data_IF_573794776409
#
_entry.id   IF_573794776409
#
_cell.length_a   1.000
_cell.length_b   1.000
_cell.length_c   1.000
_cell.angle_alpha   90.00
_cell.angle_beta   90.00
_cell.angle_gamma   90.00
#
_symmetry.space_group_name_H-M   'P 1'
#
loop_
_entity.id
_entity.type
_entity.pdbx_description
1 polymer ?
#
# COMPACT_ATOMS: atom_id res chain seq x y z
N UNK A 1 74.82 -34.34 -2.43
CA UNK A 1 74.68 -33.48 -1.59
C UNK A 1 73.16 -33.24 -1.34
N UNK A 2 72.63 -33.84 -0.27
CA UNK A 2 71.33 -33.88 0.54
C UNK A 2 71.39 -32.71 1.00
N UNK A 3 70.54 -32.18 0.92
CA UNK A 3 69.77 -30.58 1.58
C UNK A 3 69.41 -30.70 3.05
N UNK A 4 70.14 -30.10 3.85
CA UNK A 4 69.75 -30.15 5.31
C UNK A 4 68.32 -29.22 5.39
N UNK A 5 67.98 -30.28 5.92
CA UNK A 5 66.19 -29.60 6.33
C UNK A 5 66.26 -29.06 7.25
N UNK A 6 66.35 -27.21 7.44
CA UNK A 6 66.37 -26.55 8.49
C UNK A 6 64.85 -26.42 8.69
N UNK A 7 64.67 -27.20 10.20
CA UNK A 7 63.27 -26.64 10.30
C UNK A 7 62.71 -25.68 10.94
N UNK A 8 61.51 -24.94 11.09
CA UNK A 8 60.64 -24.01 11.08
C UNK A 8 61.71 -23.66 12.58
N UNK A 9 62.14 -22.42 12.42
CA UNK A 9 62.14 -21.64 14.30
C UNK A 9 60.38 -21.25 14.69
N UNK A 10 60.58 -21.23 16.17
CA UNK A 10 59.34 -21.18 17.06
C UNK A 10 58.77 -19.73 16.96
N UNK A 11 59.40 -19.02 16.70
CA UNK A 11 59.34 -17.68 16.18
C UNK A 11 58.50 -17.77 15.03
N UNK A 12 59.02 -18.11 13.77
CA UNK A 12 58.01 -18.56 12.40
C UNK A 12 56.91 -18.84 12.59
N UNK A 13 56.66 -19.85 13.73
CA UNK A 13 55.33 -20.53 13.69
C UNK A 13 54.35 -19.51 14.27
N UNK A 14 55.03 -19.21 15.81
CA UNK A 14 53.74 -17.96 16.33
C UNK A 14 53.48 -16.88 15.33
N UNK A 15 54.33 -16.66 14.36
CA UNK A 15 53.93 -15.65 13.17
C UNK A 15 52.82 -15.83 12.16
N UNK A 16 53.57 -17.21 12.00
CA UNK A 16 52.24 -17.44 10.89
C UNK A 16 50.78 -18.09 11.63
N UNK A 17 50.72 -18.61 12.79
CA UNK A 17 49.21 -19.11 13.66
C UNK A 17 48.95 -17.18 13.77
N UNK A 18 49.56 -16.42 14.55
CA UNK A 18 49.43 -14.92 14.59
C UNK A 18 48.24 -14.44 12.95
N UNK A 19 48.92 -14.47 11.65
CA UNK A 19 48.54 -14.06 10.91
C UNK A 19 47.78 -14.87 10.26
N UNK A 20 47.56 -16.50 10.55
CA UNK A 20 46.37 -16.40 10.16
C UNK A 20 44.74 -16.40 10.70
N UNK A 21 45.24 -16.27 12.60
CA UNK A 21 44.38 -15.49 13.12
C UNK A 21 43.89 -14.48 12.64
N UNK A 22 44.82 -13.62 12.16
CA UNK A 22 44.43 -11.67 11.77
C UNK A 22 43.40 -12.18 10.65
N UNK A 23 44.25 -13.03 9.43
CA UNK A 23 43.23 -13.13 8.12
C UNK A 23 41.94 -14.03 8.35
N UNK A 24 41.69 -14.98 9.47
CA UNK A 24 40.77 -15.25 9.48
C UNK A 24 39.41 -14.33 9.98
N UNK A 25 39.93 -13.54 10.88
CA UNK A 25 39.52 -12.68 11.59
C UNK A 25 38.61 -11.19 10.46
N UNK A 26 39.51 -10.55 9.51
CA UNK A 26 39.27 -9.75 8.68
C UNK A 26 38.32 -10.76 7.20
N UNK A 27 38.57 -12.34 7.03
CA UNK A 27 37.28 -12.72 6.33
C UNK A 27 35.90 -12.60 7.06
N UNK A 28 36.32 -12.80 8.42
CA UNK A 28 34.85 -12.91 9.13
C UNK A 28 33.86 -11.81 9.22
N UNK A 29 34.64 -10.26 9.96
CA UNK A 29 34.25 -9.45 9.43
C UNK A 29 33.39 -9.07 7.56
N UNK A 30 34.59 -9.05 6.72
CA UNK A 30 34.03 -9.40 5.50
C UNK A 30 32.67 -9.90 5.22
N UNK A 31 32.51 -11.69 5.44
CA UNK A 31 31.58 -11.99 5.45
C UNK A 31 30.29 -11.51 6.07
N UNK A 32 30.57 -10.93 7.59
CA UNK A 32 29.35 -10.31 8.35
C UNK A 32 28.56 -9.12 7.58
N UNK A 33 29.52 -8.51 7.26
CA UNK A 33 29.17 -6.89 6.29
C UNK A 33 28.70 -7.77 5.07
N UNK A 34 28.92 -8.61 4.34
CA UNK A 34 28.28 -9.21 2.88
C UNK A 34 27.07 -9.58 3.33
N UNK A 35 26.82 -10.67 3.99
CA UNK A 35 25.57 -10.95 4.56
C UNK A 35 24.73 -9.97 5.04
N UNK A 36 25.32 -9.03 5.74
CA UNK A 36 23.96 -7.83 5.99
C UNK A 36 23.70 -7.07 4.96
N UNK A 37 24.46 -6.78 3.90
CA UNK A 37 24.29 -5.85 2.56
C UNK A 37 23.54 -7.11 2.01
N UNK A 38 23.02 -8.36 1.75
CA UNK A 38 22.59 -9.19 0.84
C UNK A 38 20.95 -9.18 1.44
N UNK A 39 20.97 -9.35 3.09
CA UNK A 39 19.69 -9.54 3.34
C UNK A 39 19.04 -8.08 3.35
N UNK A 40 19.63 -6.98 3.56
CA UNK A 40 19.29 -5.57 3.31
C UNK A 40 19.23 -5.44 2.14
N UNK A 41 19.52 -5.92 0.88
CA UNK A 41 18.85 -5.74 -0.54
C UNK A 41 17.90 -6.38 -0.82
N UNK A 42 17.45 -7.87 -0.09
CA UNK A 42 16.55 -8.46 -0.55
C UNK A 42 14.90 -7.88 0.19
N UNK A 43 15.54 -7.75 1.91
CA UNK A 43 14.04 -6.77 2.09
C UNK A 43 13.89 -5.49 1.13
N UNK A 44 14.64 -4.72 0.70
CA UNK A 44 14.25 -3.45 -0.64
C UNK A 44 13.37 -4.05 -1.25
N UNK A 45 14.46 -4.93 -1.97
CA UNK A 45 13.68 -5.93 -3.21
C UNK A 45 12.36 -6.15 -2.94
N UNK A 46 11.83 -6.62 -1.81
CA UNK A 46 10.84 -7.01 -1.40
C UNK A 46 9.68 -6.10 -1.03
N UNK A 47 10.00 -5.13 -0.11
CA UNK A 47 9.44 -3.68 0.08
C UNK A 47 9.16 -3.12 -1.91
N UNK A 48 9.85 -3.12 -2.88
CA UNK A 48 9.79 -2.38 -4.06
C UNK A 48 9.17 -3.32 -4.92
N UNK A 49 9.21 -4.53 -4.48
CA UNK A 49 7.63 -5.63 -5.16
C UNK A 49 6.50 -5.05 -4.73
N UNK A 50 6.54 -5.29 -3.51
CA UNK A 50 5.37 -4.66 -2.55
C UNK A 50 4.10 -3.66 -2.74
N UNK A 51 4.97 -2.72 -3.10
CA UNK A 51 4.58 -1.32 -3.23
C UNK A 51 4.43 -0.94 -5.19
N UNK A 52 5.00 -1.79 -5.52
CA UNK A 52 4.45 -1.62 -7.32
C UNK A 52 3.32 -2.14 -6.97
N UNK A 53 3.30 -3.84 -6.49
CA UNK A 53 1.89 -4.44 -6.40
C UNK A 53 1.04 -3.77 -6.08
N UNK A 54 1.40 -3.13 -5.09
CA UNK A 54 -0.11 -2.22 -4.28
C UNK A 54 -0.68 -1.27 -5.42
N UNK A 55 0.34 -0.73 -6.00
CA UNK A 55 -0.21 0.53 -6.97
C UNK A 55 -0.50 0.34 -7.85
N UNK A 56 -0.34 -1.15 -8.39
CA UNK A 56 -0.73 -1.77 -9.85
C UNK A 56 -2.34 -2.36 -9.64
N UNK A 57 -2.50 -2.65 -8.43
CA UNK A 57 -3.79 -3.22 -7.92
C UNK A 57 -4.60 -2.04 -7.80
N UNK A 58 -4.51 -0.68 -7.43
CA UNK A 58 -5.26 0.08 -6.97
C UNK A 58 -5.72 0.56 -8.35
N UNK A 59 -4.91 0.83 -9.85
CA UNK A 59 -4.99 0.73 -10.69
C UNK A 59 -5.84 -0.42 -11.39
N UNK A 60 -5.37 -1.25 -11.12
CA UNK A 60 -6.69 -2.68 -12.03
C UNK A 60 -7.77 -2.19 -11.64
N UNK A 61 -7.98 -1.98 -10.17
CA UNK A 61 -9.69 -1.63 -9.66
C UNK A 61 -10.12 0.26 -9.96
N UNK A 62 -9.42 0.91 -10.02
CA UNK A 62 -9.89 2.46 -10.52
C UNK A 62 -10.30 1.88 -12.12
N UNK A 63 -9.27 1.32 -12.80
CA UNK A 63 -9.99 1.07 -14.29
C UNK A 63 -11.10 0.19 -15.18
N UNK A 64 -11.34 -1.29 -13.85
CA UNK A 64 -12.56 -1.65 -13.51
C UNK A 64 -13.80 -0.77 -12.96
N UNK A 65 -13.59 0.52 -12.58
CA UNK A 65 -14.69 1.05 -12.20
C UNK A 65 -15.77 0.52 -13.03
N UNK A 66 -17.09 0.60 -12.69
CA UNK A 66 -18.12 0.51 -13.53
C UNK A 66 -18.86 1.76 -13.29
N UNK A 67 -19.73 2.00 -14.39
CA UNK A 67 -21.10 3.17 -14.32
C UNK A 67 -22.29 2.48 -13.56
N UNK A 68 -22.51 2.82 -12.39
CA UNK A 68 -23.58 2.61 -12.38
C UNK A 68 -24.59 3.84 -12.72
N UNK A 69 -25.68 2.82 -13.26
CA UNK A 69 -26.62 3.55 -14.12
C UNK A 69 -27.85 4.71 -13.33
N UNK A 70 -27.36 5.38 -12.49
CA UNK A 70 -28.09 6.20 -11.79
C UNK A 70 -27.37 7.43 -10.87
N UNK A 71 -26.36 8.02 -11.91
CA UNK A 71 -25.49 9.47 -11.84
C UNK A 71 -25.25 9.95 -10.19
N UNK A 72 -24.47 9.17 -9.61
CA UNK A 72 -23.68 9.77 -8.15
C UNK A 72 -22.33 9.62 -8.22
N UNK A 73 -22.31 10.14 -7.17
CA UNK A 73 -21.08 9.94 -6.74
C UNK A 73 -20.44 8.75 -6.11
N UNK A 74 -19.23 8.01 -7.17
CA UNK A 74 -18.51 6.35 -7.15
C UNK A 74 -17.22 6.34 -6.31
N UNK A 75 -16.75 7.47 -6.13
CA UNK A 75 -15.06 7.64 -5.72
C UNK A 75 -15.16 8.70 -4.56
N UNK A 76 -15.11 8.15 -3.72
CA UNK A 76 -14.54 8.82 -2.57
C UNK A 76 -12.83 8.79 -1.83
N UNK A 77 -12.62 9.87 -1.58
CA UNK A 77 -10.89 10.10 -0.61
C UNK A 77 -11.25 11.06 0.63
N UNK A 78 -10.29 10.11 1.33
CA UNK A 78 -10.29 11.06 2.85
C UNK A 78 -9.26 11.51 2.75
N UNK A 79 -8.45 12.56 3.28
CA UNK A 79 -6.83 12.90 3.85
C UNK A 79 -7.20 13.13 5.16
N UNK A 80 -6.76 12.77 6.17
CA UNK A 80 -6.27 13.16 7.47
C UNK A 80 -6.80 12.61 8.60
N UNK A 81 -5.63 12.41 9.38
CA UNK A 81 -6.63 11.53 10.54
C UNK A 81 -7.98 12.12 11.35
N UNK A 82 -9.45 11.01 10.94
CA UNK A 82 -10.22 11.03 11.37
C UNK A 82 -11.27 11.48 11.00
N UNK A 83 -11.17 12.10 9.18
CA UNK A 83 -12.23 12.30 8.70
C UNK A 83 -13.24 11.14 7.53
N UNK A 84 -12.25 9.95 7.81
CA UNK A 84 -12.96 8.99 7.72
C UNK A 84 -12.93 8.17 8.62
N UNK A 85 -15.04 7.86 9.50
CA UNK A 85 -14.81 6.57 10.17
C UNK A 85 -15.13 5.41 8.76
N UNK A 86 -14.52 4.71 9.25
CA UNK A 86 -14.73 3.13 8.04
C UNK A 86 -15.78 2.80 8.26
N UNK A 87 -16.55 1.67 7.58
CA UNK A 87 -17.87 1.23 7.76
C UNK A 87 -18.11 0.10 9.28
N UNK A 88 -16.55 -0.02 9.51
CA UNK A 88 -16.31 -1.08 10.54
C UNK A 88 -16.30 -0.47 11.59
N UNK A 89 -16.47 0.97 11.53
CA UNK A 89 -16.41 1.97 12.66
C UNK A 89 -15.00 2.25 13.10
N UNK A 90 -13.74 1.91 12.65
CA UNK A 90 -12.63 2.34 12.84
C UNK A 90 -12.23 3.42 12.02
N UNK A 91 -10.85 4.42 12.34
CA UNK A 91 -10.51 5.62 11.98
C UNK A 91 -9.58 5.23 11.04
N UNK A 92 -9.59 5.70 9.72
CA UNK A 92 -8.44 6.15 8.77
C UNK A 92 -7.97 7.24 8.78
N UNK A 93 -6.55 7.32 8.59
CA UNK A 93 -6.09 8.62 8.08
C UNK A 93 -6.56 9.06 6.60
N UNK A 94 -5.74 7.94 5.88
CA UNK A 94 -6.33 8.04 4.36
C UNK A 94 -6.87 7.29 3.96
N UNK A 95 -8.04 7.14 3.95
CA UNK A 95 -8.46 6.34 2.46
C UNK A 95 -9.27 6.64 1.23
N UNK A 96 -9.74 5.60 0.59
CA UNK A 96 -10.39 6.10 -0.73
C UNK A 96 -11.13 4.62 -1.31
N UNK A 97 -12.44 4.86 -1.61
CA UNK A 97 -13.62 3.66 -2.08
C UNK A 97 -14.19 4.17 -3.02
N UNK A 98 -14.07 3.05 -3.89
CA UNK A 98 -15.47 3.17 -5.25
C UNK A 98 -15.99 1.59 -5.44
N UNK A 99 -16.92 1.68 -6.10
CA UNK A 99 -17.88 0.57 -6.93
C UNK A 99 -16.93 -0.09 -7.80
N UNK A 100 -16.59 -0.91 -8.17
CA UNK A 100 -16.26 -1.73 -9.21
C UNK A 100 -16.73 -2.93 -8.85
N UNK A 101 -16.65 -3.99 -10.50
CA UNK A 101 -16.84 -5.49 -10.53
C UNK A 101 -15.53 -6.17 -10.44
N UNK A 102 -16.04 -7.36 -9.45
CA UNK A 102 -15.02 -7.94 -9.24
C UNK A 102 -16.18 -9.84 -9.30
N UNK A 103 -14.60 -10.73 -9.34
CA UNK A 103 -15.27 -11.78 -9.62
C UNK A 103 -15.20 -12.64 -7.73
N UNK A 104 -16.37 -12.60 -7.45
CA UNK A 104 -16.98 -13.13 -5.55
C UNK A 104 -17.37 -14.63 -5.58
N UNK A 105 -16.92 -14.93 -5.05
CA UNK A 105 -17.51 -16.75 -4.53
C UNK A 105 -19.08 -15.98 -4.28
N UNK A 106 -20.34 -17.35 -5.25
CA UNK A 106 -21.06 -17.83 -5.11
C UNK A 106 -21.44 -18.47 -3.87
N UNK A 107 -22.16 -18.62 -2.99
CA UNK A 107 -22.26 -19.61 -2.13
C UNK A 107 -22.43 -21.30 -2.58
N UNK A 108 -22.69 -21.58 -3.90
CA UNK A 108 -22.48 -22.67 -4.91
C UNK A 108 -20.98 -23.55 -4.87
N UNK A 109 -20.39 -22.41 -5.20
CA UNK A 109 -18.74 -22.71 -4.94
C UNK A 109 -18.14 -22.39 -5.95
N UNK A 110 -19.40 -21.71 -6.94
CA UNK A 110 -18.52 -21.21 -7.86
C UNK A 110 -18.27 -19.63 -7.90
N UNK A 111 -17.58 -18.96 -9.14
CA UNK A 111 -17.37 -17.02 -8.69
C UNK A 111 -18.35 -16.43 -9.94
N UNK A 112 -18.58 -15.37 -9.27
CA UNK A 112 -20.26 -14.89 -10.22
C UNK A 112 -19.41 -13.97 -10.45
N UNK A 113 -19.13 -12.57 -11.52
CA UNK A 113 -19.06 -10.68 -11.83
C UNK A 113 -20.21 -10.46 -11.15
N UNK A 114 -19.81 -9.97 -9.69
CA UNK A 114 -20.67 -9.14 -8.73
C UNK A 114 -20.12 -7.28 -8.93
N UNK A 115 -21.36 -6.68 -8.33
CA UNK A 115 -21.07 -5.61 -7.87
C UNK A 115 -20.44 -5.43 -6.75
N UNK A 116 -19.33 -4.79 -6.43
CA UNK A 116 -18.30 -4.83 -4.83
C UNK A 116 -18.35 -3.05 -4.42
N UNK A 117 -17.96 -2.89 -3.37
CA UNK A 117 -17.13 -1.57 -2.93
C UNK A 117 -16.18 -2.50 -2.18
N UNK A 118 -15.24 -1.59 -3.05
CA UNK A 118 -13.71 -1.54 -2.85
C UNK A 118 -13.31 -0.57 -2.15
N UNK A 119 -12.94 -1.17 -1.20
CA UNK A 119 -12.14 -0.13 -0.41
C UNK A 119 -10.24 -0.05 0.04
N UNK A 120 -9.67 1.30 -0.56
CA UNK A 120 -7.94 1.27 0.41
C UNK A 120 -7.88 1.91 1.47
N UNK A 121 -6.94 1.57 2.38
CA UNK A 121 -7.10 2.57 3.46
C UNK A 121 -5.48 2.00 4.29
N UNK A 122 -5.40 3.06 4.69
CA UNK A 122 -4.04 2.93 5.65
C UNK A 122 -4.51 3.02 7.18
N UNK A 123 -4.37 1.59 7.38
CA UNK A 123 -4.38 1.16 8.83
C UNK A 123 -2.98 1.51 9.20
N UNK A 124 -3.46 2.23 11.42
CA UNK A 124 -2.23 2.08 12.24
C UNK A 124 -1.66 0.69 12.20
N UNK A 125 -0.57 0.46 12.02
CA UNK A 125 -0.03 -1.07 12.27
C UNK A 125 -0.34 -1.22 14.13
N UNK A 126 -1.25 -2.01 13.99
CA UNK A 126 -1.28 -2.74 15.24
C UNK A 126 -0.70 -4.07 15.48
N UNK A 127 0.21 -4.43 14.85
CA UNK A 127 1.13 -6.02 14.63
C UNK A 127 2.27 -5.58 15.48
N UNK A 128 2.04 -6.50 16.71
CA UNK A 128 3.54 -6.40 17.75
C UNK A 128 4.51 -7.10 17.31
N UNK A 129 4.22 -7.92 15.73
CA UNK A 129 5.71 -8.63 15.79
C UNK A 129 6.46 -7.58 14.72
N UNK A 130 5.82 -6.51 13.97
CA UNK A 130 6.94 -5.60 13.30
C UNK A 130 7.53 -4.48 14.56
N UNK A 131 6.87 -4.70 15.56
CA UNK A 131 7.27 -3.85 17.00
C UNK A 131 9.15 -4.90 17.18
N UNK A 132 8.68 -5.69 17.06
CA UNK A 132 10.23 -6.86 17.40
C UNK A 132 11.09 -7.48 16.52
N UNK A 133 10.78 -7.38 15.32
CA UNK A 133 11.45 -7.64 13.98
C UNK A 133 12.99 -6.85 13.51
N UNK A 134 12.22 -5.34 14.66
CA UNK A 134 13.38 -4.27 14.58
C UNK A 134 12.58 -2.87 14.64
N UNK A 135 11.40 -3.08 14.56
CA UNK A 135 10.23 -1.70 14.49
C UNK A 135 10.55 -0.89 15.56
N UNK A 136 10.99 -1.26 17.54
CA UNK A 136 11.17 -0.10 18.40
C UNK A 136 12.13 1.01 17.89
N UNK A 137 13.17 0.32 17.51
CA UNK A 137 14.42 1.67 16.87
C UNK A 137 13.92 2.20 15.70
N UNK A 138 13.33 1.84 14.74
CA UNK A 138 12.82 2.42 13.87
C UNK A 138 11.87 3.45 13.75
N UNK A 139 10.45 3.23 14.29
CA UNK A 139 9.32 3.87 14.64
C UNK A 139 9.69 5.22 15.41
N UNK A 140 10.85 4.96 16.24
CA UNK A 140 11.83 5.81 17.38
C UNK A 140 12.60 7.09 16.15
N UNK A 141 12.97 6.85 14.88
CA UNK A 141 13.65 7.16 13.72
C UNK A 141 12.92 8.30 12.92
N UNK A 142 11.75 7.66 12.42
CA UNK A 142 11.18 8.44 11.16
C UNK A 142 10.28 9.16 11.83
N UNK A 143 9.90 9.46 13.77
CA UNK A 143 8.81 10.31 14.35
C UNK A 143 7.38 10.68 13.69
N UNK A 144 7.30 9.03 12.79
CA UNK A 144 6.02 9.55 11.97
C UNK A 144 5.34 7.56 12.34
N UNK A 145 4.01 7.77 12.27
CA UNK A 145 3.71 6.41 12.44
C UNK A 145 3.84 5.61 11.58
N UNK A 146 4.10 4.45 11.29
CA UNK A 146 4.19 3.43 9.85
C UNK A 146 2.94 2.75 9.31
N UNK A 147 2.13 2.72 8.83
CA UNK A 147 0.79 2.56 8.57
C UNK A 147 1.20 1.35 7.53
N UNK A 148 0.11 0.17 7.73
CA UNK A 148 -0.38 -0.73 6.71
C UNK A 148 -1.23 -0.04 5.80
N UNK A 149 -1.15 -0.25 4.37
CA UNK A 149 -1.89 -0.07 3.33
C UNK A 149 -2.63 -1.34 2.95
N UNK A 150 -3.82 -1.59 3.33
CA UNK A 150 -5.44 -2.76 3.07
C UNK A 150 -6.19 -2.14 1.92
N UNK A 151 -6.84 -3.16 1.54
CA UNK A 151 -7.79 -3.48 0.23
C UNK A 151 -8.94 -4.06 1.00
N UNK A 152 -9.63 -3.85 1.14
CA UNK A 152 -11.29 -4.31 1.50
C UNK A 152 -12.48 -4.26 0.12
N UNK A 153 -13.30 -5.86 0.34
CA UNK A 153 -13.65 -6.23 -0.50
C UNK A 153 -14.90 -6.38 -0.09
N UNK A 154 -16.05 -5.45 -0.19
CA UNK A 154 -17.56 -5.54 0.34
C UNK A 154 -18.55 -6.38 -0.66
N UNK A 155 -19.04 -7.15 -0.50
CA UNK A 155 -20.07 -7.44 -1.42
C UNK A 155 -21.63 -6.63 -1.40
N UNK A 156 -22.18 -5.81 -2.47
CA UNK A 156 -23.42 -5.20 -2.09
C UNK A 156 -24.35 -5.75 -2.21
N UNK A 157 -25.71 -5.90 -1.45
CA UNK A 157 -26.88 -6.28 -1.67
C UNK A 157 -27.11 -5.85 -3.61
N UNK A 158 -28.01 -6.38 -3.86
CA UNK A 158 -28.74 -5.91 -5.37
C UNK A 158 -29.92 -4.25 -4.39
N UNK A 159 -30.26 -4.66 -3.46
CA UNK A 159 -31.04 -3.23 -2.71
C UNK A 159 -29.95 -2.14 -2.20
N UNK A 160 -29.37 -2.74 -1.71
CA UNK A 160 -28.10 -1.26 -0.92
C UNK A 160 -27.50 -0.89 -2.45
N UNK A 161 -27.66 -1.37 -3.28
CA UNK A 161 -26.87 -0.56 -4.71
C UNK A 161 -27.49 1.03 -4.65
N UNK A 162 -28.93 0.93 -4.83
CA UNK A 162 -29.46 2.15 -5.35
C UNK A 162 -29.18 3.38 -4.25
N UNK A 163 -28.63 2.65 -3.65
CA UNK A 163 -28.38 3.66 -1.99
C UNK A 163 -26.98 4.23 -1.95
N UNK A 164 -26.34 3.51 -2.36
CA UNK A 164 -24.35 3.82 -2.52
C UNK A 164 -24.13 4.54 -3.94
N UNK A 165 -25.03 4.24 -4.74
CA UNK A 165 -25.52 4.61 -5.75
C UNK A 165 -25.63 6.21 -6.05
N UNK A 166 -26.33 6.23 -5.35
CA UNK A 166 -27.06 7.86 -5.13
C UNK A 166 -25.96 8.76 -4.18
N UNK A 167 -25.18 8.15 -3.87
CA UNK A 167 -24.30 9.09 -2.80
C UNK A 167 -24.71 8.82 -1.71
N UNK A 168 -25.65 8.56 -1.79
CA UNK A 168 -26.46 8.93 -0.11
C UNK A 168 -26.16 7.73 1.15
N UNK A 169 -25.01 6.84 0.77
CA UNK A 169 -24.07 6.14 1.56
C UNK A 169 -23.28 6.59 1.80
N UNK A 170 -22.66 7.63 2.85
CA UNK A 170 -21.38 8.17 3.53
C UNK A 170 -20.47 7.10 3.70
N UNK A 171 -19.50 7.47 3.15
CA UNK A 171 -18.01 5.89 3.52
C UNK A 171 -17.87 5.98 5.26
N UNK A 172 -18.33 7.38 5.55
CA UNK A 172 -18.44 7.71 6.85
C UNK A 172 -19.21 7.29 7.83
N UNK A 173 -20.29 6.56 7.13
CA UNK A 173 -21.55 6.02 7.44
C UNK A 173 -21.02 4.81 8.81
N UNK A 174 -21.45 5.07 9.90
CA UNK A 174 -21.01 3.86 10.66
C UNK A 174 -21.64 2.33 10.46
N UNK A 175 -21.15 0.98 11.00
CA UNK A 175 -20.93 0.38 10.38
C UNK A 175 -23.16 -0.30 10.99
N UNK A 176 -23.89 0.51 11.57
CA UNK A 176 -25.52 0.28 11.47
C UNK A 176 -26.08 0.56 10.27
N UNK A 177 -25.07 2.07 9.31
CA UNK A 177 -25.88 2.20 8.17
C UNK A 177 -25.29 1.31 7.22
N UNK A 178 -24.38 0.62 6.79
CA UNK A 178 -23.98 -0.60 6.31
C UNK A 178 -24.48 -2.24 6.45
N UNK A 179 -25.81 -2.04 7.48
CA UNK A 179 -26.27 -3.42 7.26
C UNK A 179 -26.77 -4.23 6.21
N UNK A 180 -25.82 -5.33 5.58
CA UNK A 180 -26.29 -5.75 4.15
C UNK A 180 -24.58 -5.77 3.34
N UNK A 181 -24.08 -4.89 3.55
CA UNK A 181 -22.42 -5.39 3.15
C UNK A 181 -21.86 -6.89 4.06
N UNK A 182 -21.65 -7.63 3.21
CA UNK A 182 -20.79 -8.62 3.35
C UNK A 182 -19.07 -8.96 3.28
N UNK A 183 -18.39 -8.55 4.07
CA UNK A 183 -17.06 -8.22 3.73
C UNK A 183 -16.47 -9.73 3.10
N UNK A 184 -16.12 -9.50 2.12
CA UNK A 184 -15.43 -10.76 1.00
C UNK A 184 -13.76 -11.21 1.46
N UNK A 185 -13.30 -10.05 1.23
CA UNK A 185 -11.70 -10.28 1.28
C UNK A 185 -11.78 -8.86 1.85
N UNK A 186 -10.24 -9.68 2.95
CA UNK A 186 -9.33 -8.07 3.74
C UNK A 186 -8.11 -8.59 2.99
N UNK A 187 -7.33 -7.44 2.22
CA UNK A 187 -5.55 -8.20 2.31
C UNK A 187 -4.97 -6.95 2.47
N UNK A 188 -3.86 -7.15 2.96
CA UNK A 188 -2.30 -5.76 3.45
C UNK A 188 -2.32 -6.02 1.80
N UNK A 189 -1.55 -4.84 1.55
CA UNK A 189 -0.99 -4.74 0.04
C UNK A 189 0.33 -4.43 0.39
N UNK A 190 0.87 -3.83 1.17
CA UNK A 190 1.88 -3.39 1.41
C UNK A 190 2.34 -2.60 3.28
N UNK A 191 2.98 -2.94 4.03
CA UNK A 191 3.75 -2.42 4.98
C UNK A 191 4.76 -1.69 5.00
N UNK A 192 4.96 -0.48 5.76
CA UNK A 192 5.63 0.58 5.86
C UNK A 192 5.13 1.94 5.02
N UNK A 193 3.95 1.73 5.34
CA UNK A 193 3.13 3.15 4.07
C UNK A 193 3.09 4.13 5.29
N UNK A 194 3.94 5.61 4.31
CA UNK A 194 3.87 6.67 5.31
C UNK A 194 2.51 7.81 4.71
N UNK A 195 2.29 7.56 3.43
CA UNK A 195 1.24 8.13 2.88
C UNK A 195 0.67 7.76 1.43
N UNK A 196 -0.90 7.96 1.78
CA UNK A 196 -1.16 7.59 -0.12
C UNK A 196 -2.13 9.15 -0.72
N UNK A 197 -1.61 9.86 -1.54
CA UNK A 197 -2.06 10.58 -2.17
C UNK A 197 -2.68 10.61 -3.48
N UNK A 198 -3.95 10.71 -3.63
CA UNK A 198 -4.81 10.80 -4.97
C UNK A 198 -5.11 11.97 -5.77
N UNK A 199 -4.43 12.33 -7.04
CA UNK A 199 -4.63 13.32 -7.72
C UNK A 199 -5.15 13.32 -8.89
N UNK A 200 -6.14 14.32 -8.95
CA UNK A 200 -7.03 14.31 -10.53
C UNK A 200 -6.36 15.37 -11.11
N UNK A 201 -6.44 15.01 -12.41
CA UNK A 201 -6.00 15.65 -13.57
C UNK A 201 -6.76 16.78 -13.80
N UNK A 202 -6.70 17.63 -13.68
CA UNK A 202 -8.13 19.28 -14.57
C UNK A 202 -6.83 20.07 -15.04
N UNK A 203 -6.68 20.10 -15.95
CA UNK A 203 -6.86 20.94 -17.51
C UNK A 203 -5.68 22.42 -17.12
N UNK A 204 -4.24 22.04 -17.03
CA UNK A 204 -3.17 21.23 -17.20
C UNK A 204 -2.73 20.67 -15.68
N UNK A 205 -3.46 21.05 -14.40
CA UNK A 205 -2.86 20.56 -13.41
C UNK A 205 -3.46 19.57 -12.70
N UNK A 206 -2.05 18.65 -11.87
CA UNK A 206 -2.96 18.25 -10.70
C UNK A 206 -3.56 18.39 -9.20
N UNK A 207 -4.51 17.99 -9.01
CA UNK A 207 -5.07 18.34 -7.85
C UNK A 207 -5.17 17.42 -7.12
N UNK A 208 -5.18 17.36 -5.38
CA UNK A 208 -5.33 16.46 -4.28
C UNK A 208 -7.20 16.02 -4.71
N UNK A 209 -7.03 14.88 -4.22
CA UNK A 209 -8.53 14.81 -4.09
C UNK A 209 -9.18 14.50 -2.71
N UNK A 210 -8.96 15.79 -2.23
CA UNK A 210 -10.02 15.76 -1.01
C UNK A 210 -11.14 16.63 -0.59
N UNK A 211 -12.15 16.22 -0.02
CA UNK A 211 -13.38 16.33 0.01
C UNK A 211 -13.75 17.53 -0.02
N UNK A 212 -12.67 18.77 0.70
CA UNK A 212 -12.94 20.10 1.14
C UNK A 212 -12.11 21.12 0.24
N UNK A 213 -11.37 20.56 -0.78
CA UNK A 213 -10.63 21.09 -1.66
C UNK A 213 -10.55 21.83 -3.11
N UNK A 214 -11.95 20.65 -3.66
CA UNK A 214 -12.38 20.66 -5.00
C UNK A 214 -13.50 20.98 -4.71
N UNK A 215 -14.21 22.31 -5.23
CA UNK A 215 -15.40 22.45 -5.72
C UNK A 215 -15.82 22.01 -6.76
N UNK A 216 -14.66 21.42 -7.40
CA UNK A 216 -14.80 20.22 -8.73
C UNK A 216 -15.65 18.64 -8.42
N UNK A 217 -15.31 18.22 -7.42
CA UNK A 217 -15.63 17.64 -6.75
C UNK A 217 -17.04 17.14 -6.19
N UNK A 218 -17.42 18.26 -5.73
CA UNK A 218 -18.65 18.36 -4.99
C UNK A 218 -19.93 18.96 -6.13
N UNK A 219 -18.97 19.25 -7.74
CA UNK A 219 -19.94 19.58 -8.31
C UNK A 219 -20.00 18.70 -9.78
N UNK A 220 -18.96 17.61 -9.48
CA UNK A 220 -19.05 16.95 -10.72
C UNK A 220 -18.36 15.20 -9.80
N UNK A 221 -19.57 14.57 -9.61
CA UNK A 221 -18.77 13.64 -8.78
C UNK A 221 -18.27 12.63 -10.24
N UNK A 222 -16.86 11.80 -9.41
CA UNK A 222 -16.20 11.23 -10.04
C UNK A 222 -17.18 9.60 -10.81
N UNK A 223 -17.43 9.31 -11.77
CA UNK A 223 -17.87 8.76 -12.45
C UNK A 223 -19.50 8.91 -12.72
N UNK A 224 -19.86 10.46 -12.21
CA UNK A 224 -21.34 10.64 -12.62
C UNK A 224 -21.25 11.18 -14.76
N UNK A 225 -21.45 10.21 -15.22
CA UNK A 225 -21.79 10.48 -16.44
C UNK A 225 -22.80 11.27 -17.11
N UNK A 226 -23.76 11.06 -16.48
CA UNK A 226 -25.04 11.99 -16.65
C UNK A 226 -24.49 13.75 -16.27
N UNK A 227 -23.63 14.49 -15.81
CA UNK A 227 -23.57 15.23 -15.68
C UNK A 227 -22.48 15.49 -16.28
N UNK A 228 -21.69 15.18 -16.80
CA UNK A 228 -20.17 15.67 -17.67
C UNK A 228 -19.43 14.55 -18.62
N UNK A 229 -20.01 14.85 -19.44
CA UNK A 229 -19.84 13.72 -21.02
C UNK A 229 -18.29 14.29 -21.71
N UNK A 230 -18.25 14.73 -20.83
CA UNK A 230 -16.27 15.64 -21.63
C UNK A 230 -14.65 15.12 -20.74
N UNK A 231 -14.70 13.68 -21.59
CA UNK A 231 -13.41 13.65 -21.14
C UNK A 231 -12.82 12.03 -20.05
N UNK A 232 -12.49 11.07 -20.22
CA UNK A 232 -11.57 10.16 -19.62
C UNK A 232 -11.30 11.12 -18.35
N UNK A 233 -11.33 10.57 -16.69
CA UNK A 233 -10.71 11.35 -16.13
C UNK A 233 -9.30 10.49 -15.72
N UNK A 234 -8.33 11.38 -15.95
CA UNK A 234 -6.87 11.04 -15.35
C UNK A 234 -6.55 11.23 -14.12
N UNK A 235 -6.37 9.72 -13.21
CA UNK A 235 -6.27 10.08 -11.83
C UNK A 235 -4.72 9.34 -11.84
N UNK A 236 -3.78 10.22 -10.50
CA UNK A 236 -2.68 9.55 -10.14
C UNK A 236 -2.92 8.95 -8.64
N UNK A 237 -2.29 8.04 -8.40
CA UNK A 237 -2.06 7.64 -7.31
C UNK A 237 -0.14 7.90 -6.82
N UNK A 238 0.20 8.18 -5.87
CA UNK A 238 0.84 8.08 -4.79
C UNK A 238 1.39 7.85 -3.68
N UNK A 239 2.03 6.69 -3.61
CA UNK A 239 2.50 5.81 -2.23
C UNK A 239 3.38 6.03 -2.06
N UNK A 240 3.99 6.61 -0.70
CA UNK A 240 5.31 6.96 0.00
C UNK A 240 5.30 6.26 0.96
N UNK A 241 6.10 5.33 0.83
CA UNK A 241 6.76 4.11 2.08
C UNK A 241 8.63 4.69 2.35
N UNK A 242 8.86 3.29 3.41
CA UNK A 242 9.73 3.71 4.14
C UNK A 242 10.79 2.18 3.24
N UNK A 243 11.93 2.77 2.66
CA UNK A 243 12.74 1.89 2.38
C UNK A 243 13.58 1.12 3.33
N UNK A 244 13.13 0.82 4.18
CA UNK A 244 14.33 -0.74 4.90
C UNK A 244 14.07 -0.16 6.88
N UNK A 245 14.62 -1.06 7.25
CA UNK A 245 14.66 -0.91 9.06
C UNK A 245 15.78 0.02 9.16
N UNK A 246 16.09 0.89 8.84
CA UNK A 246 17.17 1.97 9.72
C UNK A 246 17.59 3.20 8.98
N UNK A 247 17.30 3.69 7.72
CA UNK A 247 17.84 4.59 6.79
C UNK A 247 16.51 5.59 6.09
N UNK A 248 16.36 6.89 6.39
CA UNK A 248 15.12 7.36 6.08
C UNK A 248 14.78 7.57 4.42
N UNK A 249 15.20 6.22 3.76
CA UNK A 249 15.03 5.98 2.61
C UNK A 249 14.05 5.66 1.85
N UNK A 250 13.10 7.35 1.85
CA UNK A 250 11.57 7.70 1.30
C UNK A 250 11.59 7.42 -0.11
N UNK A 251 10.58 6.33 -0.37
CA UNK A 251 10.34 6.09 -1.90
C UNK A 251 9.19 5.79 -2.15
N UNK A 252 8.80 6.47 -3.22
CA UNK A 252 7.74 6.93 -4.11
C UNK A 252 7.40 6.08 -4.84
N UNK A 253 6.08 5.55 -5.32
CA UNK A 253 5.58 4.90 -6.29
C UNK A 253 4.39 5.60 -6.69
N UNK A 254 4.30 6.21 -7.82
CA UNK A 254 3.21 6.34 -8.71
C UNK A 254 2.68 6.41 -9.74
N UNK A 255 1.48 5.95 -10.38
CA UNK A 255 0.54 5.49 -11.44
C UNK A 255 -0.67 6.58 -11.77
N UNK A 256 -0.54 6.22 -12.67
CA UNK A 256 -1.79 6.86 -13.61
C UNK A 256 -2.05 6.25 -14.39
N UNK A 257 -3.71 6.61 -14.07
CA UNK A 257 -4.74 5.27 -14.64
C UNK A 257 -5.78 6.39 -15.09
N UNK A 258 -6.40 5.59 -16.71
CA UNK A 258 -7.38 6.68 -16.91
C UNK A 258 -8.78 5.92 -16.14
N UNK A 259 -9.61 6.76 -16.38
CA UNK A 259 -11.03 6.35 -15.53
C UNK A 259 -11.89 6.14 -16.79
N UNK A 260 -12.37 5.20 -17.31
CA UNK A 260 -13.23 4.62 -18.64
C UNK A 260 -14.22 6.03 -18.35
N UNK A 261 -14.65 6.56 -19.46
CA UNK A 261 -15.46 7.23 -20.02
C UNK A 261 -16.56 6.57 -20.71
N UNK A 262 -17.50 5.93 -20.00
CA UNK A 262 -18.70 5.01 -20.36
C UNK A 262 -19.66 6.14 -21.35
#
# INVERSE_FOLDING_TARGET
>A
MTPLRRGFTLIELLVSVALSVLLVSVLAVLFFRTTSTVVAGEARMAVSEDGRHAVDQVAIDLENMRPSGGGGQRFHATDGPGDATLPDGSQATDAMAMVTSAMVPDGAGGRALSTVLVEFFLAAETDPELSVAGGATNAIRSGRPLKAMKRRLWKVPTDSMLAIVKGTLPLSASAATLAGLCLIEESTLHQYVMSMNIELFENPDWRELHAAGSALISALPIGDVAGDPVLPRKIRLSLRVIEGSGENCERLFQRECWIPAE
#
